data_IF_287846183189
#
_entry.id   IF_287846183189
#
_cell.length_a   1.000
_cell.length_b   1.000
_cell.length_c   1.000
_cell.angle_alpha   90.00
_cell.angle_beta   90.00
_cell.angle_gamma   90.00
#
_symmetry.space_group_name_H-M   'P 1'
#
loop_
_entity.id
_entity.type
_entity.pdbx_description
1 polymer ?
#
# COMPACT_ATOMS: atom_id res chain seq x y z
N UNK A 1 5.21 -8.02 8.07
CA UNK A 1 4.28 -6.83 7.59
C UNK A 1 5.23 -5.74 6.90
N UNK A 2 4.96 -6.57 5.89
CA UNK A 2 5.72 -5.82 4.38
C UNK A 2 4.09 -4.76 3.87
N UNK A 3 4.21 -3.75 3.63
CA UNK A 3 3.12 -3.03 3.01
C UNK A 3 2.37 -3.39 1.79
N UNK A 4 2.95 -5.22 1.39
CA UNK A 4 2.13 -5.82 0.46
C UNK A 4 0.74 -6.22 1.58
N UNK A 5 1.40 -6.56 2.85
CA UNK A 5 0.27 -7.26 3.16
C UNK A 5 -0.72 -6.56 3.94
N UNK A 6 -0.09 -4.97 3.94
CA UNK A 6 -0.74 -4.44 4.04
C UNK A 6 -1.91 -4.05 3.58
N UNK A 7 -1.65 -4.48 1.88
CA UNK A 7 -2.65 -3.66 0.89
C UNK A 7 -3.24 -5.16 0.68
N UNK A 8 -2.83 -6.03 1.01
CA UNK A 8 -3.51 -7.46 0.60
C UNK A 8 -3.31 -7.90 -0.45
N UNK A 9 -1.86 -7.55 -1.25
CA UNK A 9 -1.86 -8.24 -2.76
C UNK A 9 -0.43 -8.49 -2.40
N UNK A 10 0.15 -9.03 -3.66
CA UNK A 10 1.53 -9.76 -3.84
C UNK A 10 2.43 -8.71 -4.14
N UNK A 11 3.94 -8.73 -3.75
CA UNK A 11 5.35 -7.56 -4.14
C UNK A 11 4.33 -7.44 -5.62
N UNK A 12 4.35 -6.50 -6.10
CA UNK A 12 4.10 -6.27 -7.64
C UNK A 12 4.73 -5.13 -7.79
N UNK A 13 5.13 -4.83 -8.76
CA UNK A 13 5.79 -3.19 -9.53
C UNK A 13 4.43 -2.72 -10.55
N UNK A 14 3.21 -3.37 -10.46
CA UNK A 14 2.10 -3.10 -11.47
C UNK A 14 1.37 -1.66 -10.73
N UNK A 15 1.55 -0.70 -11.06
CA UNK A 15 0.90 0.06 -10.34
C UNK A 15 -0.37 0.53 -10.42
N UNK A 16 -1.30 -0.08 -11.36
CA UNK A 16 -2.56 -0.61 -11.20
C UNK A 16 -3.18 -1.44 -9.94
N UNK A 17 -2.53 -2.55 -10.02
CA UNK A 17 -2.35 -3.27 -9.20
C UNK A 17 -2.82 -2.74 -7.46
N UNK A 18 -1.34 -1.76 -7.24
CA UNK A 18 -1.48 -1.04 -5.83
C UNK A 18 -2.86 -0.10 -5.79
N UNK A 19 -3.28 0.52 -6.55
CA UNK A 19 -4.08 1.27 -6.77
C UNK A 19 -5.37 0.75 -6.68
N UNK A 20 -5.48 -0.50 -7.57
CA UNK A 20 -6.89 -1.43 -7.41
C UNK A 20 -6.96 -1.97 -5.77
N UNK A 21 -6.03 -2.60 -5.23
CA UNK A 21 -5.93 -3.02 -3.84
C UNK A 21 -5.96 -1.72 -2.54
N UNK A 22 -5.23 -0.87 -2.83
CA UNK A 22 -5.63 0.40 -2.07
C UNK A 22 -7.12 0.88 -2.40
N UNK A 23 -7.87 1.60 -3.29
CA UNK A 23 -9.09 1.25 -3.27
C UNK A 23 -9.94 0.54 -2.91
N UNK A 24 -9.52 -0.91 -2.93
CA UNK A 24 -10.86 -1.95 -2.58
C UNK A 24 -10.58 -1.85 -0.58
N UNK A 25 -9.58 -1.78 -0.40
CA UNK A 25 -9.24 -1.32 1.50
C UNK A 25 -9.67 -0.02 2.08
N UNK A 26 -9.62 0.86 1.14
CA UNK A 26 -9.77 2.20 1.32
C UNK A 26 -11.91 2.25 2.00
N UNK A 27 -12.56 0.85 0.44
CA UNK A 27 -13.81 1.27 1.36
C UNK A 27 -13.94 0.53 2.46
N UNK A 28 -13.01 -0.25 3.16
CA UNK A 28 -13.50 -0.63 4.41
C UNK A 28 -12.71 -0.12 5.47
N UNK A 29 -12.06 0.84 5.14
CA UNK A 29 -11.12 1.87 5.88
C UNK A 29 -11.34 3.25 6.33
N UNK A 30 -12.21 3.25 7.74
CA UNK A 30 -13.10 4.09 8.12
C UNK A 30 -12.73 5.00 9.28
N UNK A 31 -12.12 6.32 8.20
CA UNK A 31 -11.21 7.12 9.03
C UNK A 31 -12.24 7.63 10.15
N UNK A 32 -13.29 7.48 10.76
CA UNK A 32 -13.27 7.81 12.23
C UNK A 32 -13.47 6.70 13.57
N UNK A 33 -13.49 5.44 12.84
CA UNK A 33 -13.19 4.31 13.44
C UNK A 33 -12.11 3.93 13.75
N UNK A 34 -11.00 3.86 12.35
CA UNK A 34 -9.43 3.02 12.52
C UNK A 34 -8.43 4.05 11.84
N UNK A 35 -8.14 5.41 12.73
CA UNK A 35 -7.18 6.25 11.92
C UNK A 35 -6.19 5.74 11.94
N UNK A 36 -5.48 4.49 12.64
CA UNK A 36 -4.04 3.77 12.90
C UNK A 36 -4.39 3.16 11.56
N UNK A 37 -5.50 2.11 11.29
CA UNK A 37 -5.74 1.45 9.83
C UNK A 37 -5.60 2.06 8.85
N UNK A 38 -5.81 3.53 8.49
CA UNK A 38 -5.67 3.79 7.51
C UNK A 38 -4.59 5.12 7.64
N UNK A 39 -3.88 5.26 8.75
CA UNK A 39 -2.62 5.42 7.93
C UNK A 39 -1.52 4.86 7.84
N UNK A 40 -1.79 3.16 8.09
CA UNK A 40 -1.46 2.04 8.14
C UNK A 40 -1.18 2.02 6.15
N UNK A 41 -2.32 1.29 5.96
CA UNK A 41 -2.73 1.97 4.41
C UNK A 41 -2.09 2.86 3.61
N UNK A 42 -2.37 3.80 4.00
CA UNK A 42 -1.41 5.05 3.26
C UNK A 42 0.09 5.04 2.88
N UNK A 43 0.78 4.74 4.26
CA UNK A 43 2.35 4.06 4.14
C UNK A 43 2.53 3.11 3.37
N UNK A 44 1.89 2.25 3.45
CA UNK A 44 1.93 1.14 2.58
C UNK A 44 1.42 1.32 1.04
N UNK A 45 0.80 2.27 0.53
CA UNK A 45 0.38 1.94 -0.85
C UNK A 45 1.52 3.85 -1.47
N UNK A 46 1.51 4.24 -0.65
CA UNK A 46 3.04 5.48 -0.68
C UNK A 46 4.63 4.73 -0.66
N UNK A 47 4.91 3.77 -0.22
CA UNK A 47 5.92 2.94 -0.61
C UNK A 47 5.92 1.62 -1.55
N UNK A 48 4.38 1.25 -1.64
CA UNK A 48 4.56 0.61 -2.99
C UNK A 48 4.48 1.28 -4.43
N UNK A 49 4.09 2.39 -4.33
CA UNK A 49 4.31 3.41 -5.46
C UNK A 49 5.65 3.57 -5.29
N UNK A 50 6.39 3.74 -4.33
CA UNK A 50 7.93 4.15 -4.71
C UNK A 50 8.38 2.89 -5.37
N UNK A 51 8.52 1.47 -4.59
CA UNK A 51 9.15 0.63 -5.26
C UNK A 51 8.15 0.46 -6.92
N UNK A 52 7.14 0.49 -7.40
CA UNK A 52 6.96 0.28 -8.53
C UNK A 52 7.29 1.27 -9.70
N UNK A 53 7.71 2.50 -8.89
CA UNK A 53 8.65 3.84 -9.66
C UNK A 53 9.47 3.02 -9.93
N UNK A 54 10.31 2.28 -9.50
CA UNK A 54 11.62 2.09 -9.46
C UNK A 54 12.72 2.62 -8.72
N UNK A 55 12.37 3.25 -7.21
CA UNK A 55 13.26 3.96 -6.72
C UNK A 55 13.43 2.99 -5.69
N UNK A 56 13.14 2.18 -5.71
CA UNK A 56 13.92 0.76 -4.78
C UNK A 56 15.74 0.89 -5.27
N UNK A 57 16.18 1.91 -4.62
CA UNK A 57 17.88 1.20 -4.82
C UNK A 57 17.90 0.33 -3.80
N UNK A 58 18.52 -0.97 -4.10
CA UNK A 58 18.71 -2.12 -3.46
C UNK A 58 19.97 -1.13 -2.17
N UNK A 59 19.52 -1.40 -0.85
CA UNK A 59 20.07 -0.88 -0.07
C UNK A 59 20.76 -2.07 0.76
N UNK A 60 22.12 -2.51 -0.30
CA UNK A 60 23.41 -3.08 0.36
C UNK A 60 23.65 -3.24 1.99
#
# INVERSE_FOLDING_TARGET
MGIWEILGIAPTRDRAAIEQAYAQQRRFADPQLDPENWQRLQKAYDEALRVAAGEHKPQE
#
